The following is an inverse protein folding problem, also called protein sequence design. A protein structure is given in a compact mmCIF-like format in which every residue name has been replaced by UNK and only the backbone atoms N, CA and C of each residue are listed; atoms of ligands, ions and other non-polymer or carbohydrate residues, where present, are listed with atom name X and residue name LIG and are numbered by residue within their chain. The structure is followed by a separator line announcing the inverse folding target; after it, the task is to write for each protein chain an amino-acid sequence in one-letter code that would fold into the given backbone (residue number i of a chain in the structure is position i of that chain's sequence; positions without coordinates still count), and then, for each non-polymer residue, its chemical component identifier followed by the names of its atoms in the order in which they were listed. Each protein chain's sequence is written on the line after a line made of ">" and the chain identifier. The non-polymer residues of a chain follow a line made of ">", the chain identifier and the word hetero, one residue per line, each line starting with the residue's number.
data_IF_193762770219
#
_entry.id   IF_193762770219
#
_cell.length_a   1.000
_cell.length_b   1.000
_cell.length_c   1.000
_cell.angle_alpha   90.00
_cell.angle_beta   90.00
_cell.angle_gamma   90.00
#
_symmetry.space_group_name_H-M   'P 1'
#
loop_
_entity.id
_entity.type
_entity.pdbx_description
1 polymer ?
#
# COMPACT_ATOMS: atom_id res chain seq x y z
N UNK A 1 2.01 -16.69 113.19
CA UNK A 1 1.79 -15.17 113.26
C UNK A 1 1.38 -14.13 112.28
N UNK A 2 0.45 -13.67 112.42
CA UNK A 2 -0.15 -12.05 112.49
C UNK A 2 0.02 -11.65 111.53
N UNK A 3 -0.94 -10.58 111.35
CA UNK A 3 -2.00 -10.01 111.25
C UNK A 3 -2.14 -9.15 109.81
N UNK A 4 -3.48 -9.07 108.84
CA UNK A 4 -4.02 -8.17 109.14
C UNK A 4 -4.27 -7.04 108.57
N UNK A 5 -4.50 -6.49 107.83
CA UNK A 5 -5.81 -5.45 107.85
C UNK A 5 -6.82 -5.36 106.16
N UNK A 6 -7.70 -4.61 106.74
CA UNK A 6 -8.62 -4.31 105.70
C UNK A 6 -7.90 -2.79 104.91
N UNK A 7 -8.48 -2.41 104.03
CA UNK A 7 -9.74 -1.36 104.42
C UNK A 7 -9.89 -1.21 102.76
N UNK A 8 -11.29 -0.84 102.20
CA UNK A 8 -12.13 -0.46 101.44
C UNK A 8 -11.56 0.88 100.87
N UNK A 9 -11.84 1.09 99.78
CA UNK A 9 -12.54 1.99 98.96
C UNK A 9 -13.02 2.27 97.30
N UNK A 10 -14.24 2.30 97.54
CA UNK A 10 -15.14 2.99 97.14
C UNK A 10 -14.95 3.41 95.73
N UNK A 11 -15.78 3.26 94.44
CA UNK A 11 -16.18 3.31 93.25
C UNK A 11 -16.06 4.55 92.82
N UNK A 12 -15.67 4.97 91.74
CA UNK A 12 -15.93 5.77 91.01
C UNK A 12 -16.84 5.25 89.45
N UNK A 13 -17.79 6.68 88.78
CA UNK A 13 -18.49 5.69 87.82
C UNK A 13 -17.73 5.98 86.44
N UNK A 14 -17.94 5.44 85.76
CA UNK A 14 -17.32 5.03 84.64
C UNK A 14 -18.03 6.68 83.10
N UNK A 15 -17.31 7.03 83.34
CA UNK A 15 -17.88 8.43 82.22
C UNK A 15 -18.03 7.55 81.05
N UNK A 16 -19.36 7.50 80.50
CA UNK A 16 -20.12 7.73 79.23
C UNK A 16 -19.86 9.10 78.57
N UNK A 17 -18.87 9.11 77.49
CA UNK A 17 -18.86 9.96 77.12
C UNK A 17 -17.89 9.75 75.55
N UNK A 18 -18.57 9.03 74.35
CA UNK A 18 -17.42 9.03 73.04
C UNK A 18 -18.12 8.31 72.36
N UNK A 19 -19.54 7.93 72.42
CA UNK A 19 -20.26 6.82 71.27
C UNK A 19 -21.20 7.90 70.39
N UNK A 20 -21.26 8.89 70.41
CA UNK A 20 -22.21 10.06 69.92
C UNK A 20 -21.41 10.87 68.61
N UNK A 21 -20.09 11.07 68.90
CA UNK A 21 -19.36 11.63 67.67
C UNK A 21 -18.83 10.91 66.84
N UNK A 22 -18.65 9.83 66.92
CA UNK A 22 -17.97 8.68 66.18
C UNK A 22 -18.79 8.49 65.05
N UNK A 23 -20.32 8.43 65.16
CA UNK A 23 -21.63 8.01 64.32
C UNK A 23 -22.25 9.17 63.37
N UNK A 24 -21.68 10.67 63.81
CA UNK A 24 -22.11 11.79 63.18
C UNK A 24 -20.53 12.21 61.62
N UNK A 25 -19.70 11.64 62.35
CA UNK A 25 -18.42 11.96 61.07
C UNK A 25 -18.47 10.67 60.13
N UNK A 26 -18.84 9.51 61.19
CA UNK A 26 -19.17 8.13 59.38
C UNK A 26 -20.08 8.61 58.76
N UNK A 27 -21.21 9.00 59.56
CA UNK A 27 -22.42 9.65 58.34
C UNK A 27 -22.19 10.73 57.39
N UNK A 28 -21.45 11.81 57.38
CA UNK A 28 -20.72 13.12 56.87
C UNK A 28 -19.88 11.99 55.61
N UNK A 29 -18.84 11.09 56.10
CA UNK A 29 -17.90 10.52 55.18
C UNK A 29 -18.63 9.57 54.30
N UNK A 30 -19.47 9.26 54.41
CA UNK A 30 -21.06 8.57 53.71
C UNK A 30 -21.31 9.41 52.65
N UNK A 31 -22.11 10.34 53.30
CA UNK A 31 -22.55 11.75 52.59
C UNK A 31 -21.79 12.01 51.61
N UNK A 32 -20.59 12.22 51.88
CA UNK A 32 -20.12 13.26 50.83
C UNK A 32 -19.33 12.37 50.14
N UNK A 33 -18.91 10.92 49.85
CA UNK A 33 -18.97 10.27 49.00
C UNK A 33 -20.32 10.04 48.31
N UNK A 34 -21.17 9.60 48.77
CA UNK A 34 -22.29 9.26 47.97
C UNK A 34 -22.53 10.84 46.79
N UNK A 35 -21.94 12.14 47.12
CA UNK A 35 -21.99 13.30 46.26
C UNK A 35 -21.23 13.51 45.54
N UNK A 36 -20.29 12.88 45.89
CA UNK A 36 -18.73 12.37 44.97
C UNK A 36 -19.00 11.52 43.55
N UNK A 37 -19.87 10.51 44.33
CA UNK A 37 -20.28 9.42 43.32
C UNK A 37 -21.32 9.67 42.30
N UNK A 38 -22.27 10.56 42.68
CA UNK A 38 -23.27 10.92 41.84
C UNK A 38 -22.36 12.30 40.78
N UNK A 39 -21.82 13.37 41.35
CA UNK A 39 -20.49 14.17 40.63
C UNK A 39 -20.04 13.37 39.41
N UNK A 40 -19.24 12.12 39.67
CA UNK A 40 -18.63 11.49 39.02
C UNK A 40 -19.39 10.84 37.89
N UNK A 41 -20.42 10.27 37.79
CA UNK A 41 -21.45 10.03 37.22
C UNK A 41 -21.76 10.90 36.17
N UNK A 42 -22.47 12.08 36.85
CA UNK A 42 -23.00 13.12 36.02
C UNK A 42 -21.53 13.58 35.08
N UNK A 43 -20.63 13.51 35.42
CA UNK A 43 -19.61 14.03 34.24
C UNK A 43 -19.53 12.75 33.18
N UNK A 44 -19.50 11.24 34.06
CA UNK A 44 -19.47 10.42 33.19
C UNK A 44 -20.40 10.86 31.69
N UNK A 45 -21.49 11.14 31.89
CA UNK A 45 -23.04 11.03 31.14
C UNK A 45 -22.89 12.06 30.72
N UNK A 46 -22.11 13.33 30.68
CA UNK A 46 -21.71 14.30 30.64
C UNK A 46 -21.07 14.35 29.07
N UNK A 47 -19.78 13.74 29.09
CA UNK A 47 -19.05 12.72 28.40
C UNK A 47 -19.44 12.04 26.67
N UNK A 48 -20.35 10.94 27.81
CA UNK A 48 -20.69 9.83 26.85
C UNK A 48 -21.92 10.77 26.16
N UNK A 49 -22.70 11.33 26.42
CA UNK A 49 -23.58 12.54 25.79
C UNK A 49 -22.52 13.41 24.92
N UNK A 50 -21.53 13.20 24.74
CA UNK A 50 -20.58 14.55 24.21
C UNK A 50 -20.01 13.64 22.72
N UNK A 51 -19.17 12.52 23.09
CA UNK A 51 -19.33 11.50 22.46
C UNK A 51 -19.99 11.15 21.48
N UNK A 52 -21.12 10.61 21.71
CA UNK A 52 -22.05 9.82 20.62
C UNK A 52 -22.56 11.22 19.81
N UNK A 53 -22.90 12.43 20.48
CA UNK A 53 -22.80 13.48 19.51
C UNK A 53 -21.91 13.61 18.65
N UNK A 54 -20.66 13.41 18.57
CA UNK A 54 -19.09 13.62 17.70
C UNK A 54 -19.34 12.25 16.84
N UNK A 55 -19.71 11.18 17.37
CA UNK A 55 -20.06 9.91 16.53
C UNK A 55 -21.21 9.74 15.51
N UNK A 56 -22.24 10.42 16.02
CA UNK A 56 -23.00 10.57 14.95
C UNK A 56 -22.63 11.29 13.98
N UNK A 57 -22.28 13.01 14.29
CA UNK A 57 -21.94 14.14 13.49
C UNK A 57 -20.95 13.03 11.91
N UNK A 58 -19.56 12.27 12.72
CA UNK A 58 -18.49 12.06 11.98
C UNK A 58 -19.10 10.82 10.63
N UNK A 59 -20.38 9.87 11.47
CA UNK A 59 -21.01 9.06 10.63
C UNK A 59 -22.04 9.63 9.33
N UNK A 60 -22.24 10.59 9.84
CA UNK A 60 -23.10 11.27 8.68
C UNK A 60 -22.35 12.00 7.72
N UNK A 61 -21.09 12.88 8.22
CA UNK A 61 -20.18 13.41 6.87
C UNK A 61 -19.68 11.96 6.34
N UNK A 62 -19.34 10.96 7.03
CA UNK A 62 -18.95 9.75 6.23
C UNK A 62 -19.90 9.30 4.88
N UNK A 63 -21.20 9.65 5.47
CA UNK A 63 -22.38 8.87 5.03
C UNK A 63 -22.56 10.13 3.07
N UNK A 64 -22.13 10.79 3.94
CA UNK A 64 -22.30 12.10 2.66
C UNK A 64 -20.99 11.78 1.62
N UNK A 65 -20.25 11.80 1.91
CA UNK A 65 -18.62 11.17 1.16
C UNK A 65 -19.33 9.89 0.83
N UNK A 66 -19.94 9.02 0.66
CA UNK A 66 -20.43 7.72 0.25
C UNK A 66 -21.32 7.90 -0.76
N UNK A 67 -22.10 9.06 -0.53
CA UNK A 67 -23.28 9.33 -1.64
C UNK A 67 -22.55 10.45 -2.84
N UNK A 68 -21.63 11.31 -2.44
CA UNK A 68 -20.66 12.05 -2.93
C UNK A 68 -19.99 10.74 -4.33
N UNK A 69 -19.40 9.87 -3.86
CA UNK A 69 -18.41 8.58 -4.84
C UNK A 69 -19.15 8.29 -5.28
N UNK A 70 -20.34 7.45 -4.61
CA UNK A 70 -21.94 7.16 -5.67
C UNK A 70 -21.82 7.69 -6.77
N UNK A 71 -22.26 9.16 -6.49
CA UNK A 71 -22.80 9.90 -7.72
C UNK A 71 -21.44 10.02 -9.10
N UNK A 72 -20.29 10.22 -8.21
CA UNK A 72 -19.58 10.44 -9.56
C UNK A 72 -18.81 9.10 -10.27
N UNK A 73 -19.13 7.96 -9.34
CA UNK A 73 -19.22 6.19 -10.18
C UNK A 73 -19.76 5.99 -11.02
N UNK A 74 -21.45 6.77 -10.79
CA UNK A 74 -22.09 6.67 -11.85
C UNK A 74 -22.23 7.66 -12.80
N UNK A 75 -21.51 8.81 -13.25
CA UNK A 75 -21.14 9.31 -13.63
C UNK A 75 -19.57 9.21 -14.44
N UNK A 76 -19.01 8.67 -13.97
CA UNK A 76 -17.59 7.45 -15.00
C UNK A 76 -18.76 6.78 -15.38
N UNK A 77 -19.71 5.49 -15.18
CA UNK A 77 -19.88 4.54 -15.94
C UNK A 77 -21.14 5.13 -17.49
N UNK A 78 -21.78 6.29 -17.12
CA UNK A 78 -21.76 6.79 -18.29
C UNK A 78 -20.97 7.61 -19.23
N UNK A 79 -19.91 7.81 -18.81
CA UNK A 79 -19.23 8.35 -19.95
C UNK A 79 -18.39 7.18 -20.37
N UNK A 80 -17.79 6.19 -19.92
CA UNK A 80 -17.24 4.74 -20.45
C UNK A 80 -18.42 4.33 -21.04
N UNK A 81 -19.72 4.23 -21.34
CA UNK A 81 -20.64 4.32 -22.11
C UNK A 81 -20.65 4.91 -23.18
N UNK A 82 -20.15 6.20 -23.36
CA UNK A 82 -20.60 7.12 -24.36
C UNK A 82 -19.02 6.96 -24.91
N UNK A 83 -18.10 6.57 -24.14
CA UNK A 83 -16.51 6.37 -24.95
C UNK A 83 -16.80 5.00 -26.13
N UNK A 84 -17.41 4.01 -25.17
CA UNK A 84 -17.31 2.87 -26.01
C UNK A 84 -18.53 2.78 -27.18
N UNK A 85 -19.40 3.73 -27.31
CA UNK A 85 -20.17 3.36 -28.85
C UNK A 85 -19.39 4.80 -29.84
N UNK A 86 -18.85 5.32 -28.98
CA UNK A 86 -17.61 6.48 -29.68
C UNK A 86 -16.84 5.66 -30.88
N UNK A 87 -16.16 4.62 -29.74
CA UNK A 87 -14.70 3.60 -30.12
C UNK A 87 -15.60 2.29 -31.28
N UNK A 88 -16.72 2.09 -30.77
CA UNK A 88 -17.70 1.07 -31.86
C UNK A 88 -17.85 1.49 -33.49
N UNK A 89 -18.38 3.16 -33.02
CA UNK A 89 -18.12 3.95 -34.28
C UNK A 89 -17.21 3.87 -35.16
N UNK A 90 -16.07 4.28 -34.68
CA UNK A 90 -14.65 4.33 -35.30
C UNK A 90 -14.25 3.09 -35.87
N UNK A 91 -14.61 1.96 -35.53
CA UNK A 91 -14.25 0.79 -35.94
C UNK A 91 -14.82 0.05 -36.76
N UNK A 92 -16.19 0.62 -36.93
CA UNK A 92 -17.17 0.63 -38.18
C UNK A 92 -16.88 1.42 -39.55
N UNK A 93 -16.16 2.34 -39.29
CA UNK A 93 -15.61 3.51 -40.25
C UNK A 93 -14.33 3.29 -40.36
N UNK A 94 -13.77 2.45 -40.23
CA UNK A 94 -12.72 1.71 -40.25
C UNK A 94 -12.65 0.23 -41.28
N UNK A 95 -13.62 -0.30 -40.95
CA UNK A 95 -14.11 -1.70 -41.30
C UNK A 95 -14.38 -0.79 -43.02
N UNK A 96 -15.37 0.06 -42.79
CA UNK A 96 -16.24 0.56 -44.07
C UNK A 96 -14.77 1.13 -45.04
N UNK A 97 -14.04 2.06 -44.68
CA UNK A 97 -12.45 2.27 -45.76
C UNK A 97 -12.13 0.99 -45.61
N UNK A 98 -11.71 0.39 -45.20
CA UNK A 98 -10.81 -0.99 -45.45
C UNK A 98 -11.96 -1.55 -46.66
N UNK A 99 -13.18 -2.15 -46.56
CA UNK A 99 -13.84 -2.79 -47.89
C UNK A 99 -13.83 -1.85 -48.59
N UNK A 100 -13.71 -0.55 -49.25
CA UNK A 100 -13.55 0.55 -50.04
C UNK A 100 -12.61 0.58 -50.67
N UNK A 101 -11.47 0.34 -50.03
CA UNK A 101 -9.85 0.12 -50.36
C UNK A 101 -9.70 -1.40 -51.28
N UNK A 102 -10.44 -2.48 -50.78
CA UNK A 102 -10.55 -3.48 -51.72
C UNK A 102 -11.05 -3.56 -52.89
N UNK A 103 -12.39 -2.67 -53.03
CA UNK A 103 -13.10 -2.64 -54.14
C UNK A 103 -12.65 -1.79 -54.91
N UNK A 104 -11.72 -1.11 -54.97
CA UNK A 104 -10.67 -0.31 -55.73
C UNK A 104 -9.67 -0.30 -56.38
N UNK A 105 -9.30 -1.75 -55.67
CA UNK A 105 -8.04 -2.66 -56.32
C UNK A 105 -8.31 -3.56 -57.02
N UNK A 106 -9.83 -4.17 -57.81
CA UNK A 106 -9.98 -4.91 -58.81
C UNK A 106 -10.68 -4.58 -59.94
N UNK A 107 -10.18 -3.15 -59.92
CA UNK A 107 -10.77 -2.68 -61.73
C UNK A 107 -9.66 -1.69 -62.13
N UNK A 108 -8.73 -2.74 -62.85
CA UNK A 108 -7.29 -2.23 -63.68
C UNK A 108 -6.86 -3.30 -64.06
N UNK A 109 -6.97 -3.96 -65.16
CA UNK A 109 -6.72 -4.72 -66.26
C UNK A 109 -5.37 -4.28 -66.68
N UNK A 110 -4.18 -4.46 -67.35
CA UNK A 110 -3.37 -4.60 -67.98
C UNK A 110 -3.47 -4.31 -69.72
N UNK A 111 -2.33 -3.65 -70.02
CA UNK A 111 -1.14 -4.56 -70.43
C UNK A 111 0.25 -3.77 -70.51
N UNK A 112 1.39 -5.06 -70.07
CA UNK A 112 2.62 -5.37 -70.80
C UNK A 112 3.56 -3.94 -70.88
N UNK A 113 4.62 -3.97 -69.85
CA UNK A 113 5.93 -3.85 -70.75
C UNK A 113 6.88 -4.36 -69.52
N UNK A 114 7.87 -5.15 -70.22
CA UNK A 114 9.10 -5.36 -68.72
C UNK A 114 9.56 -4.54 -68.79
N UNK A 115 10.40 -4.57 -67.49
CA UNK A 115 11.83 -3.94 -67.39
C UNK A 115 12.01 -4.42 -65.78
N UNK A 116 12.81 -4.82 -65.87
CA UNK A 116 13.09 -5.33 -64.08
C UNK A 116 13.59 -4.02 -63.62
N UNK A 117 13.20 -3.73 -61.90
CA UNK A 117 13.52 -3.69 -60.91
C UNK A 117 12.82 -4.28 -59.58
N UNK A 118 13.93 -4.50 -58.89
CA UNK A 118 13.33 -4.51 -57.46
C UNK A 118 12.36 -4.41 -56.70
N UNK A 119 11.37 -5.47 -57.00
CA UNK A 119 10.37 -5.39 -56.05
C UNK A 119 10.75 -5.76 -54.29
N UNK A 120 11.15 -4.15 -53.74
CA UNK A 120 11.07 -4.21 -52.58
C UNK A 120 9.69 -4.33 -52.14
N UNK A 121 8.77 -5.50 -51.50
CA UNK A 121 7.50 -5.52 -50.65
C UNK A 121 7.52 -4.27 -49.47
N UNK A 122 6.43 -3.25 -49.76
CA UNK A 122 6.56 -2.56 -48.97
C UNK A 122 4.94 -3.19 -48.34
N UNK A 123 5.75 -3.63 -46.67
CA UNK A 123 5.05 -4.30 -45.70
C UNK A 123 3.94 -3.23 -45.50
N UNK A 124 2.99 -2.64 -44.89
CA UNK A 124 2.13 -1.74 -44.33
C UNK A 124 3.07 -1.42 -43.17
N UNK A 125 2.93 0.63 -43.58
CA UNK A 125 3.32 1.16 -42.50
C UNK A 125 3.72 0.43 -41.51
N UNK A 126 4.82 0.56 -40.63
CA UNK A 126 5.31 -0.66 -39.03
C UNK A 126 4.61 1.02 -38.88
N UNK A 127 3.80 0.04 -37.50
CA UNK A 127 2.92 1.29 -36.51
C UNK A 127 4.52 2.08 -36.28
N UNK A 128 4.34 3.47 -35.25
CA UNK A 128 5.34 3.87 -34.66
C UNK A 128 5.78 2.78 -33.08
N UNK A 129 7.00 2.60 -33.13
CA UNK A 129 7.29 1.74 -32.05
C UNK A 129 6.86 2.54 -30.89
N UNK A 130 6.02 1.71 -29.93
CA UNK A 130 6.01 2.04 -28.73
C UNK A 130 7.02 2.19 -27.95
N UNK A 131 7.28 3.59 -27.00
CA UNK A 131 7.81 3.90 -26.24
C UNK A 131 8.00 3.46 -24.59
N UNK A 132 8.91 3.18 -24.04
CA UNK A 132 8.43 3.10 -22.94
C UNK A 132 8.85 4.42 -22.03
N UNK A 133 8.86 5.92 -22.53
CA UNK A 133 8.88 7.22 -22.23
C UNK A 133 7.59 7.51 -22.14
N UNK A 134 6.61 7.33 -23.53
CA UNK A 134 5.69 7.45 -23.53
C UNK A 134 4.09 7.21 -22.38
N UNK A 135 4.99 5.62 -22.21
CA UNK A 135 3.38 5.13 -21.40
C UNK A 135 3.61 5.35 -19.59
N UNK A 136 2.19 5.77 -19.25
CA UNK A 136 2.16 5.92 -18.02
C UNK A 136 2.22 4.68 -16.87
N UNK A 137 2.34 4.87 -15.71
CA UNK A 137 1.91 3.97 -14.97
C UNK A 137 0.79 3.50 -14.57
N UNK A 138 0.47 2.10 -14.28
CA UNK A 138 -0.86 1.64 -14.58
C UNK A 138 -1.88 1.60 -16.01
N UNK A 139 -0.80 1.97 -16.75
CA UNK A 139 -1.54 1.75 -18.30
C UNK A 139 -1.34 0.27 -18.54
N UNK A 140 -2.61 -0.34 -19.16
CA UNK A 140 -2.37 -2.18 -19.46
C UNK A 140 -1.50 -1.85 -21.05
N UNK A 141 -0.96 -2.85 -21.38
CA UNK A 141 -0.66 -3.00 -23.12
C UNK A 141 -1.00 -3.91 -23.51
N UNK A 142 -1.26 -4.05 -24.79
CA UNK A 142 -1.57 -5.57 -25.57
C UNK A 142 0.16 -5.72 -25.85
N UNK A 143 0.09 -7.54 -25.71
CA UNK A 143 1.51 -7.91 -26.03
C UNK A 143 1.87 -7.70 -27.40
N UNK A 144 0.71 -7.62 -28.69
CA UNK A 144 1.24 -7.60 -29.95
C UNK A 144 2.02 -6.22 -29.82
N UNK A 145 1.93 -5.30 -29.12
CA UNK A 145 2.51 -3.80 -29.40
C UNK A 145 3.77 -3.83 -29.07
N UNK A 146 4.62 -4.38 -28.06
CA UNK A 146 5.72 -4.95 -27.38
C UNK A 146 6.63 -6.00 -27.69
N UNK A 147 6.21 -7.30 -28.66
CA UNK A 147 6.50 -8.58 -28.68
C UNK A 147 7.72 -8.34 -29.60
N UNK A 148 8.81 -9.19 -29.11
CA UNK A 148 10.26 -8.60 -29.25
C UNK A 148 11.29 -7.68 -28.81
N UNK A 149 10.55 -6.75 -28.30
CA UNK A 149 11.08 -5.53 -27.67
C UNK A 149 10.80 -5.01 -26.00
N UNK A 150 10.32 -6.30 -25.41
CA UNK A 150 9.88 -6.25 -24.21
C UNK A 150 10.63 -5.64 -23.16
N UNK A 151 12.52 -6.32 -23.64
CA UNK A 151 13.34 -5.89 -22.73
C UNK A 151 13.80 -3.70 -22.60
N UNK A 152 13.24 -3.61 -23.72
CA UNK A 152 13.16 -1.94 -24.16
C UNK A 152 12.40 -0.89 -23.26
N UNK A 153 11.31 -1.85 -22.34
CA UNK A 153 10.19 -1.37 -21.59
C UNK A 153 11.02 -1.35 -20.02
N UNK A 154 12.12 -2.01 -19.67
CA UNK A 154 12.70 -1.53 -18.47
C UNK A 154 13.54 -0.50 -18.26
N UNK A 155 13.45 0.68 -17.76
CA UNK A 155 14.47 1.60 -17.79
C UNK A 155 14.29 2.28 -16.57
N UNK A 156 15.98 2.94 -16.68
CA UNK A 156 16.25 4.13 -15.16
C UNK A 156 16.13 5.17 -15.94
N UNK A 157 15.71 6.19 -14.69
CA UNK A 157 16.36 7.34 -14.88
C UNK A 157 16.37 8.59 -13.71
N UNK A 158 16.97 9.45 -14.44
CA UNK A 158 17.62 9.87 -13.01
C UNK A 158 16.52 10.91 -12.74
N UNK A 159 16.47 11.27 -11.37
CA UNK A 159 15.20 12.37 -10.79
C UNK A 159 16.06 13.64 -10.61
N UNK A 160 15.85 14.80 -11.41
CA UNK A 160 16.32 16.08 -11.21
C UNK A 160 15.06 16.99 -10.52
N UNK A 161 15.67 18.18 -9.67
CA UNK A 161 14.99 18.71 -8.78
C UNK A 161 13.92 19.59 -9.86
N UNK A 162 12.99 19.67 -10.04
CA UNK A 162 11.54 20.03 -10.79
C UNK A 162 11.30 19.49 -11.99
N UNK A 163 11.71 18.30 -11.86
CA UNK A 163 11.21 17.00 -12.90
C UNK A 163 9.68 16.53 -12.53
N UNK A 164 8.83 15.90 -13.05
CA UNK A 164 7.84 15.48 -13.18
C UNK A 164 8.07 14.34 -11.85
N UNK A 165 8.70 13.47 -11.93
CA UNK A 165 9.24 12.90 -10.93
C UNK A 165 9.37 13.24 -8.69
N UNK A 166 10.04 14.18 -9.63
CA UNK A 166 10.64 14.99 -8.51
C UNK A 166 9.24 15.74 -7.61
N UNK A 167 8.60 16.61 -8.54
CA UNK A 167 7.29 17.06 -8.24
C UNK A 167 5.86 16.48 -7.61
N UNK A 168 5.93 14.84 -7.58
CA UNK A 168 5.32 13.74 -7.23
C UNK A 168 6.00 13.49 -5.98
N UNK A 169 7.17 13.33 -5.35
CA UNK A 169 7.95 12.73 -4.59
C UNK A 169 8.22 13.75 -3.24
N UNK A 170 8.65 14.74 -3.93
CA UNK A 170 9.27 16.08 -2.84
C UNK A 170 7.78 16.79 -1.90
N UNK A 171 8.32 16.63 -0.56
CA UNK A 171 7.35 17.23 0.71
C UNK A 171 6.61 15.54 1.09
N UNK A 172 6.70 15.09 0.51
CA UNK A 172 6.04 13.38 0.73
C UNK A 172 7.30 11.85 1.11
N UNK A 173 6.98 11.24 0.27
CA UNK A 173 8.17 10.43 -0.04
C UNK A 173 9.26 11.12 0.29
N UNK A 174 9.83 11.64 -0.17
CA UNK A 174 11.43 12.30 0.15
C UNK A 174 11.37 13.64 0.36
N UNK A 175 11.88 14.26 0.96
CA UNK A 175 12.22 15.61 1.49
C UNK A 175 14.03 15.56 1.82
N UNK A 176 14.64 17.14 1.46
CA UNK A 176 15.85 16.94 1.83
C UNK A 176 16.40 16.47 3.37
N UNK A 177 17.76 15.66 3.43
CA UNK A 177 18.00 15.26 4.46
C UNK A 177 19.53 14.96 4.45
N UNK A 178 20.62 14.33 5.19
CA UNK A 178 21.91 13.95 5.64
C UNK A 178 21.94 12.39 5.08
N UNK A 179 20.78 11.69 5.18
CA UNK A 179 20.93 10.52 4.48
C UNK A 179 21.00 9.83 2.90
N UNK A 180 20.11 9.93 1.88
CA UNK A 180 20.17 10.32 1.14
C UNK A 180 19.65 11.46 0.12
N UNK A 181 20.06 11.49 -1.03
CA UNK A 181 20.14 12.62 -1.85
C UNK A 181 19.39 12.27 -3.61
N UNK A 182 19.20 13.04 -3.94
CA UNK A 182 18.41 12.74 -5.00
C UNK A 182 19.06 12.36 -6.47
N UNK A 183 20.20 12.39 -5.93
CA UNK A 183 21.64 11.39 -6.78
C UNK A 183 22.03 9.81 -6.50
N UNK A 184 21.21 9.40 -5.33
CA UNK A 184 21.63 8.27 -5.16
C UNK A 184 20.43 7.58 -5.58
N UNK A 185 18.99 8.29 -6.12
CA UNK A 185 17.90 7.58 -6.26
C UNK A 185 17.77 7.28 -8.05
N UNK A 186 17.24 6.45 -8.27
CA UNK A 186 16.58 6.16 -9.76
C UNK A 186 15.28 5.65 -9.70
N UNK A 187 14.59 6.18 -10.88
CA UNK A 187 12.72 6.13 -11.41
C UNK A 187 13.13 5.05 -12.14
N UNK A 188 12.23 4.14 -11.82
CA UNK A 188 12.09 2.77 -12.60
C UNK A 188 11.00 2.75 -13.45
N UNK A 189 10.68 2.71 -14.20
CA UNK A 189 9.55 2.02 -15.16
C UNK A 189 9.80 0.50 -15.80
N UNK A 190 8.99 0.26 -15.54
CA UNK A 190 9.08 -1.42 -15.84
C UNK A 190 7.69 -1.90 -16.49
N UNK A 191 7.51 -3.17 -16.88
CA UNK A 191 6.06 -4.05 -17.11
C UNK A 191 6.17 -4.70 -16.23
N UNK A 192 4.84 -5.56 -15.78
CA UNK A 192 4.70 -6.81 -15.10
C UNK A 192 3.33 -7.21 -15.29
N UNK A 193 3.02 -8.09 -15.31
CA UNK A 193 1.71 -9.23 -15.14
C UNK A 193 0.95 -8.56 -13.95
N UNK A 194 -0.63 -7.96 -13.89
CA UNK A 194 -1.08 -7.70 -13.36
C UNK A 194 -2.23 -8.94 -12.52
N UNK A 195 -2.97 -9.19 -11.62
CA UNK A 195 -3.56 -10.24 -10.89
C UNK A 195 -5.18 -10.94 -12.51
N UNK A 196 -5.19 -9.91 -13.40
CA UNK A 196 -5.79 -10.47 -14.34
C UNK A 196 -5.15 -11.04 -15.36
N UNK A 197 -3.65 -11.16 -15.40
CA UNK A 197 -2.89 -11.91 -16.31
C UNK A 197 -2.81 -10.79 -17.56
N UNK A 198 -2.78 -9.57 -17.16
CA UNK A 198 -3.11 -8.05 -18.40
C UNK A 198 -0.94 -7.48 -17.81
N UNK A 199 -0.80 -7.46 -18.86
CA UNK A 199 0.43 -6.18 -19.37
C UNK A 199 0.54 -4.87 -18.61
N UNK A 200 1.24 -4.63 -17.49
CA UNK A 200 0.38 -3.10 -17.35
C UNK A 200 2.42 -2.62 -17.02
N UNK A 201 1.95 -1.11 -17.22
CA UNK A 201 3.28 -0.22 -16.84
C UNK A 201 3.08 0.18 -15.15
N UNK A 202 4.35 -0.78 -14.25
CA UNK A 202 4.40 -0.30 -13.19
C UNK A 202 5.83 1.02 -13.08
N UNK A 203 5.87 1.23 -12.07
CA UNK A 203 7.23 2.18 -11.73
C UNK A 203 7.59 2.32 -9.95
N UNK A 204 9.36 2.36 -9.65
CA UNK A 204 9.18 2.07 -8.67
C UNK A 204 10.71 3.63 -8.57
N UNK A 205 11.22 3.58 -7.25
CA UNK A 205 12.21 4.53 -6.65
C UNK A 205 13.28 3.63 -5.78
N UNK A 206 14.03 3.06 -6.33
CA UNK A 206 15.12 2.51 -5.87
C UNK A 206 16.20 3.21 -5.69
N UNK A 207 17.85 2.76 -4.64
CA UNK A 207 18.74 2.74 -4.52
C UNK A 207 19.54 2.57 -6.23
N UNK A 208 20.42 3.81 -6.51
CA UNK A 208 21.31 3.57 -7.94
C UNK A 208 22.06 3.01 -7.76
N UNK A 209 22.50 2.56 -6.22
CA UNK A 209 23.58 1.01 -6.09
C UNK A 209 23.09 -0.02 -6.94
N UNK A 210 21.57 -0.16 -6.80
CA UNK A 210 20.83 -1.82 -6.92
C UNK A 210 19.97 -1.74 -7.90
N UNK A 211 19.77 -0.10 -8.88
CA UNK A 211 18.81 -0.28 -9.60
C UNK A 211 18.98 -1.02 -11.13
N UNK A 212 20.03 -1.54 -11.43
CA UNK A 212 19.92 -2.39 -12.77
C UNK A 212 19.73 -3.95 -11.86
N UNK A 213 19.98 -4.46 -11.11
CA UNK A 213 19.75 -5.26 -10.41
C UNK A 213 18.36 -5.73 -9.95
N UNK A 214 17.71 -4.50 -9.79
CA UNK A 214 16.26 -4.83 -9.79
C UNK A 214 15.91 -4.52 -10.80
N UNK A 215 16.40 -3.80 -11.84
CA UNK A 215 15.73 -3.85 -13.67
C UNK A 215 15.89 -5.48 -13.74
N UNK A 216 16.77 -5.88 -13.44
CA UNK A 216 16.71 -7.77 -13.95
C UNK A 216 15.67 -8.52 -13.45
N UNK A 217 15.65 -8.47 -12.15
CA UNK A 217 14.77 -8.89 -11.45
C UNK A 217 13.50 -8.68 -11.87
N UNK A 218 13.12 -7.62 -12.30
CA UNK A 218 11.71 -7.45 -12.68
C UNK A 218 11.44 -7.80 -14.81
N UNK A 219 12.81 -7.37 -15.01
CA UNK A 219 12.64 -8.59 -16.04
C UNK A 219 12.28 -10.21 -16.20
N UNK A 220 13.09 -10.77 -15.28
CA UNK A 220 13.03 -12.42 -14.87
C UNK A 220 11.72 -12.76 -14.73
N UNK A 221 11.24 -11.75 -13.73
CA UNK A 221 9.54 -11.84 -13.01
C UNK A 221 8.66 -11.77 -14.12
N UNK A 222 8.77 -10.73 -14.82
CA UNK A 222 7.83 -10.35 -16.37
C UNK A 222 8.23 -11.56 -17.30
N UNK A 223 9.36 -12.33 -17.55
CA UNK A 223 9.40 -13.42 -18.63
C UNK A 223 9.12 -14.44 -17.58
N UNK A 224 8.95 -14.63 -16.86
CA UNK A 224 8.18 -15.97 -15.84
C UNK A 224 6.74 -15.88 -15.48
N UNK A 225 6.08 -14.60 -15.88
CA UNK A 225 4.81 -14.25 -16.00
C UNK A 225 3.90 -13.84 -14.53
N UNK A 226 5.23 -13.88 -13.42
CA UNK A 226 5.03 -13.50 -12.06
C UNK A 226 3.96 -12.41 -12.34
N UNK A 227 2.81 -12.50 -11.51
CA UNK A 227 1.73 -11.74 -11.12
C UNK A 227 2.21 -10.79 -10.25
N UNK A 228 2.08 -9.88 -10.19
CA UNK A 228 1.89 -8.36 -9.52
C UNK A 228 0.46 -7.24 -9.49
N UNK A 229 0.01 -7.72 -8.66
CA UNK A 229 -1.20 -6.67 -8.25
C UNK A 229 -0.74 -5.66 -8.63
N UNK A 230 -0.28 -4.56 -8.14
CA UNK A 230 0.00 -2.87 -8.75
C UNK A 230 1.33 -2.69 -8.20
N UNK A 231 1.89 -2.35 -9.29
CA UNK A 231 3.36 -1.48 -8.40
C UNK A 231 3.62 0.18 -9.02
N UNK A 232 3.05 1.33 -7.89
CA UNK A 232 3.46 2.71 -8.50
C UNK A 232 4.31 3.52 -7.06
N UNK A 233 4.21 4.25 -7.13
CA UNK A 233 5.06 5.12 -5.90
C UNK A 233 4.34 5.58 -4.87
N UNK A 234 4.67 4.99 -3.41
CA UNK A 234 3.59 5.25 -2.36
C UNK A 234 3.11 6.52 -2.47
N UNK A 235 3.75 7.69 -2.99
CA UNK A 235 3.54 8.89 -2.94
C UNK A 235 1.89 8.88 -3.63
N UNK A 236 1.61 7.88 -4.74
CA UNK A 236 -0.28 7.93 -5.11
C UNK A 236 -0.96 7.34 -3.83
N UNK A 237 -0.16 6.98 -2.90
CA UNK A 237 -0.90 6.41 -2.11
C UNK A 237 -0.74 6.87 -0.77
N UNK A 238 -0.32 8.52 -0.70
CA UNK A 238 -0.16 9.31 0.82
C UNK A 238 -1.64 9.76 1.05
N UNK A 239 -0.98 10.02 2.60
CA UNK A 239 -1.98 9.94 3.35
C UNK A 239 -1.55 11.28 5.09
N UNK A 240 -0.28 11.96 4.29
CA UNK A 240 0.01 12.61 5.25
C UNK A 240 1.38 12.52 6.02
N UNK A 241 1.83 11.54 5.94
CA UNK A 241 3.20 10.83 6.87
C UNK A 241 3.66 9.66 5.38
N UNK A 242 5.09 9.02 5.87
CA UNK A 242 5.23 7.92 5.25
C UNK A 242 4.84 6.67 6.20
N UNK A 243 4.55 6.80 7.20
CA UNK A 243 4.41 5.41 8.22
C UNK A 243 2.17 4.68 7.78
N UNK A 244 1.96 6.40 7.83
CA UNK A 244 0.51 5.86 7.00
C UNK A 244 0.35 6.14 5.65
N UNK A 245 1.31 6.32 5.28
CA UNK A 245 0.85 6.28 3.67
C UNK A 245 1.28 4.94 2.79
N UNK A 246 2.49 4.59 3.77
CA UNK A 246 2.52 2.79 3.25
C UNK A 246 1.91 2.07 3.97
N UNK A 247 1.25 1.87 5.02
CA UNK A 247 -0.07 1.24 5.40
C UNK A 247 -1.01 1.39 4.40
N UNK A 248 -1.39 2.54 3.53
CA UNK A 248 -2.32 2.97 2.72
C UNK A 248 -1.96 2.16 1.36
N UNK A 249 -0.77 2.00 1.28
CA UNK A 249 0.10 1.15 -0.04
C UNK A 249 -0.47 -0.19 0.25
N UNK A 250 0.02 -0.47 1.01
CA UNK A 250 -0.28 -2.24 1.72
C UNK A 250 -1.73 -2.52 1.00
N UNK A 251 -2.42 -1.93 1.73
CA UNK A 251 -3.87 -2.02 2.20
C UNK A 251 -4.13 -1.95 0.78
N UNK A 252 -3.89 -1.51 -0.18
CA UNK A 252 -4.03 -1.59 -1.63
C UNK A 252 -3.52 -2.65 -2.54
N UNK A 253 -2.28 -3.23 -1.52
CA UNK A 253 -1.79 -4.22 -2.28
C UNK A 253 -0.96 -4.09 -3.66
N UNK A 254 -0.33 -2.78 -3.31
CA UNK A 254 0.71 -1.99 -3.99
C UNK A 254 2.12 -2.80 -3.41
N UNK A 255 2.69 -3.40 -4.95
CA UNK A 255 4.62 -3.77 -4.69
C UNK A 255 5.44 -2.27 -4.66
N UNK A 256 6.19 -2.08 -3.77
CA UNK A 256 6.55 -0.32 -3.50
C UNK A 256 7.85 -0.75 -3.20
N UNK A 257 8.97 0.39 -3.03
CA UNK A 257 10.23 0.33 -2.70
C UNK A 257 10.71 1.59 -2.00
N UNK A 258 10.57 2.96 -2.52
CA UNK A 258 11.30 4.09 -1.37
C UNK A 258 10.08 4.50 -0.93
N UNK A 259 10.20 4.70 0.38
CA UNK A 259 9.68 5.94 1.45
C UNK A 259 10.71 6.47 2.31
N UNK A 260 11.06 7.43 2.74
CA UNK A 260 11.95 7.93 3.57
C UNK A 260 10.82 8.02 4.93
N UNK A 261 11.14 6.91 5.68
CA UNK A 261 10.56 7.23 7.21
C UNK A 261 11.26 6.02 7.93
N UNK A 262 11.10 5.70 9.11
CA UNK A 262 11.31 4.87 10.25
C UNK A 262 11.07 3.87 10.43
N UNK A 263 11.87 2.91 10.29
CA UNK A 263 11.07 1.29 10.73
C UNK A 263 9.47 1.17 12.23
N UNK A 264 9.19 0.79 11.33
CA UNK A 264 7.21 0.75 12.37
C UNK A 264 7.90 0.07 14.01
N UNK A 265 7.91 0.73 14.76
CA UNK A 265 7.94 1.03 15.90
C UNK A 265 9.33 2.11 16.71
N UNK A 266 9.54 2.64 15.72
CA UNK A 266 10.48 3.85 15.51
C UNK A 266 12.22 3.43 15.75
N UNK A 267 13.08 4.72 15.89
CA UNK A 267 14.18 4.38 16.32
C UNK A 267 15.37 4.23 14.64
N UNK A 268 15.55 3.33 14.14
CA UNK A 268 16.58 3.99 12.89
C UNK A 268 15.44 3.98 11.39
N UNK A 269 15.98 4.73 10.70
CA UNK A 269 15.89 4.50 8.97
C UNK A 269 15.46 3.51 8.66
N UNK A 270 14.21 2.57 7.98
CA UNK A 270 13.71 1.83 7.16
C UNK A 270 14.95 1.65 5.84
N UNK A 271 15.06 0.04 5.57
CA UNK A 271 16.07 -0.16 4.06
C UNK A 271 15.18 0.30 3.24
N UNK A 272 13.51 0.69 3.41
CA UNK A 272 13.15 1.57 2.59
C UNK A 272 13.35 3.33 2.29
N UNK A 273 13.42 3.91 2.93
CA UNK A 273 14.33 5.07 3.28
C UNK A 273 15.51 5.07 2.45
N UNK A 274 16.34 4.16 2.15
CA UNK A 274 17.47 4.47 1.70
C UNK A 274 17.23 3.71 0.11
N UNK A 275 16.02 3.59 -0.36
CA UNK A 275 15.55 2.93 -1.54
C UNK A 275 16.00 1.67 -1.84
N UNK A 276 16.57 0.65 -0.41
CA UNK A 276 16.89 -0.49 -0.97
C UNK A 276 16.39 -1.96 -0.36
N UNK A 277 14.90 -1.76 -0.40
CA UNK A 277 14.34 -2.26 0.06
C UNK A 277 13.17 -2.36 -0.99
N UNK A 278 12.51 -3.55 -1.40
CA UNK A 278 11.18 -3.56 -2.14
C UNK A 278 10.13 -4.77 -1.38
N UNK A 279 9.29 -4.32 -1.40
CA UNK A 279 7.97 -5.12 -0.79
C UNK A 279 6.77 -5.35 -1.90
N UNK A 280 6.85 -6.83 -2.14
CA UNK A 280 5.90 -7.96 -2.95
C UNK A 280 4.45 -8.44 -3.03
N UNK A 281 3.76 -8.19 -3.38
CA UNK A 281 2.36 -7.74 -3.36
C UNK A 281 1.96 -8.22 -1.49
N UNK A 282 2.25 -7.17 -1.31
CA UNK A 282 1.75 -7.07 0.46
C UNK A 282 0.63 -7.48 1.23
N UNK A 283 -0.41 -8.14 0.59
CA UNK A 283 -1.48 -8.60 0.98
C UNK A 283 -0.95 -10.27 1.06
N UNK A 284 -0.73 -10.52 0.16
CA UNK A 284 -0.45 -12.74 0.26
C UNK A 284 0.97 -12.16 0.53
N UNK A 285 1.55 -11.23 1.33
CA UNK A 285 3.18 -11.58 2.04
C UNK A 285 2.86 -10.88 3.04
N UNK A 286 2.26 -10.68 4.07
CA UNK A 286 1.76 -10.03 5.56
C UNK A 286 3.47 -9.94 6.59
N UNK A 287 3.67 -8.81 7.01
CA UNK A 287 4.18 -8.72 7.88
C UNK A 287 3.69 -9.33 9.25
N UNK A 288 4.28 -10.44 9.74
CA UNK A 288 3.71 -11.17 11.03
C UNK A 288 4.77 -11.15 12.15
N UNK A 289 4.16 -11.07 13.41
CA UNK A 289 4.88 -11.14 14.93
C UNK A 289 4.07 -12.31 15.62
N UNK A 290 5.05 -12.13 16.53
CA UNK A 290 4.18 -13.31 17.54
C UNK A 290 4.21 -12.41 18.62
N UNK A 291 2.46 -12.51 19.45
CA UNK A 291 2.70 -11.96 20.56
C UNK A 291 2.26 -12.69 21.78
N UNK A 292 2.48 -13.34 22.67
CA UNK A 292 2.00 -13.69 23.60
C UNK A 292 1.26 -15.36 23.19
N UNK A 293 2.47 -16.03 22.36
CA UNK A 293 2.04 -17.29 21.87
C UNK A 293 1.05 -17.31 20.71
N UNK A 294 0.29 -16.08 20.03
CA UNK A 294 -0.69 -16.06 19.28
C UNK A 294 0.05 -15.04 17.71
N UNK A 295 0.28 -15.68 16.89
CA UNK A 295 0.59 -15.44 15.95
C UNK A 295 -0.50 -14.06 15.21
N UNK A 296 -0.04 -12.69 14.95
CA UNK A 296 -0.57 -11.71 14.34
C UNK A 296 0.23 -10.83 13.08
N UNK A 297 -0.44 -10.31 12.55
CA UNK A 297 -0.37 -9.66 11.49
C UNK A 297 -1.16 -8.12 11.45
N UNK A 298 0.04 -7.04 10.52
CA UNK A 298 -0.36 -6.04 10.39
C UNK A 298 -1.54 -5.68 9.75
N UNK A 299 -2.37 -6.40 8.77
CA UNK A 299 -3.04 -5.72 7.99
C UNK A 299 -4.12 -6.86 7.90
N UNK A 300 -5.60 -6.54 8.03
CA UNK A 300 -6.67 -7.58 8.10
C UNK A 300 -7.41 -8.21 6.55
N UNK A 301 -6.97 -7.51 5.90
CA UNK A 301 -7.01 -7.93 4.34
C UNK A 301 -5.86 -8.99 3.65
N UNK A 302 -5.20 -9.14 4.71
CA UNK A 302 -3.88 -10.27 4.74
C UNK A 302 -4.08 -11.32 5.65
N UNK A 303 -5.04 -11.51 6.40
CA UNK A 303 -5.21 -12.60 7.11
C UNK A 303 -5.57 -14.13 6.17
N UNK A 304 -5.84 -14.10 4.95
CA UNK A 304 -6.13 -15.11 4.24
C UNK A 304 -4.82 -16.15 4.05
N UNK A 305 -3.57 -15.22 4.09
CA UNK A 305 -2.41 -15.69 3.86
C UNK A 305 -1.33 -15.53 4.33
N UNK A 306 -1.90 -15.41 5.62
CA UNK A 306 -1.11 -15.79 7.26
C UNK A 306 -0.77 -17.23 7.23
N UNK A 307 -1.31 -18.39 6.83
CA UNK A 307 -0.84 -19.47 6.24
C UNK A 307 -0.47 -19.37 5.45
N UNK A 308 0.79 -19.37 5.51
CA UNK A 308 1.55 -20.11 3.77
C UNK A 308 1.26 -21.25 2.78
N UNK A 309 0.37 -22.11 3.55
CA UNK A 309 -0.66 -23.53 2.62
C UNK A 309 -1.07 -23.01 2.64
N UNK A 310 -1.89 -21.95 2.26
CA UNK A 310 -3.13 -21.30 1.46
C UNK A 310 -3.38 -22.22 0.20
N UNK A 311 -2.45 -22.12 -0.44
CA UNK A 311 -2.49 -22.53 -1.93
C UNK A 311 -2.48 -21.47 -3.06
N UNK A 312 -2.46 -20.19 -2.63
CA UNK A 312 -2.46 -18.94 -3.25
C UNK A 312 -1.28 -18.57 -4.13
N UNK A 313 -1.48 -18.57 -5.38
CA UNK A 313 0.05 -18.78 -6.44
C UNK A 313 0.72 -17.12 -6.07
N UNK A 314 0.48 -16.40 -5.30
CA UNK A 314 1.02 -14.99 -4.73
C UNK A 314 2.06 -15.04 -3.58
N UNK A 315 1.39 -16.17 -3.19
CA UNK A 315 2.16 -16.39 -1.55
C UNK A 315 3.68 -17.16 -1.68
N UNK A 316 4.66 -15.86 -1.38
CA UNK A 316 5.84 -15.70 -1.52
C UNK A 316 6.58 -17.20 -0.61
N UNK A 317 7.17 -18.14 -0.89
CA UNK A 317 7.89 -19.10 -0.05
C UNK A 317 9.05 -19.20 -0.22
N UNK A 318 10.23 -20.22 0.48
CA UNK A 318 11.37 -20.80 0.03
C UNK A 318 11.70 -21.05 -1.19
N UNK A 319 12.29 -20.86 -2.01
CA UNK A 319 12.50 -22.09 -3.24
C UNK A 319 11.58 -21.45 -4.41
N UNK A 320 10.47 -20.53 -4.07
CA UNK A 320 9.61 -20.49 -5.25
C UNK A 320 10.07 -19.24 -5.93
N UNK A 321 9.80 -19.05 -7.70
CA UNK A 321 9.97 -18.32 -8.47
C UNK A 321 10.66 -16.89 -8.24
N UNK A 322 9.67 -16.14 -7.01
CA UNK A 322 10.14 -15.22 -6.86
C UNK A 322 11.31 -14.96 -5.61
N UNK A 323 11.34 -15.62 -4.87
CA UNK A 323 12.16 -16.15 -4.04
C UNK A 323 13.74 -16.31 -4.75
N UNK A 324 13.30 -17.07 -5.44
CA UNK A 324 15.13 -17.68 -6.39
C UNK A 324 15.63 -16.56 -7.02
N UNK A 325 14.79 -15.56 -7.89
CA UNK A 325 15.04 -14.23 -8.77
C UNK A 325 15.80 -13.65 -7.90
N UNK A 326 15.35 -13.13 -6.78
CA UNK A 326 15.05 -11.93 -5.55
C UNK A 326 17.27 -12.03 -5.36
N UNK A 327 16.91 -13.95 -4.94
CA UNK A 327 17.98 -14.18 -4.02
C UNK A 327 19.16 -14.52 -5.21
N UNK A 328 19.04 -14.97 -7.00
CA UNK A 328 19.95 -14.75 -7.45
C UNK A 328 20.70 -13.08 -7.86
N UNK A 329 19.98 -12.33 -7.41
CA UNK A 329 20.39 -10.79 -7.54
C UNK A 329 21.20 -10.03 -6.60
N UNK A 330 21.15 -10.97 -5.25
CA UNK A 330 21.76 -11.08 -3.90
C UNK A 330 20.82 -10.57 -3.00
N UNK A 331 19.68 -10.30 -3.83
CA UNK A 331 18.74 -9.87 -2.16
C UNK A 331 18.31 -10.41 -0.73
N UNK A 332 18.33 -9.95 0.19
CA UNK A 332 18.13 -11.01 1.58
C UNK A 332 15.90 -10.83 1.11
N UNK A 333 15.72 -11.67 1.78
CA UNK A 333 14.38 -12.37 2.11
C UNK A 333 13.75 -11.97 3.53
N UNK A 334 12.91 -11.23 4.09
CA UNK A 334 12.61 -10.78 5.15
C UNK A 334 11.82 -12.28 5.66
N UNK A 335 11.05 -13.40 4.80
CA UNK A 335 10.50 -14.53 5.10
C UNK A 335 11.31 -15.47 6.16
N UNK A 336 12.78 -15.34 5.89
CA UNK A 336 14.07 -16.13 6.83
C UNK A 336 13.75 -15.77 7.70
N UNK A 337 13.52 -14.60 8.18
CA UNK A 337 13.76 -14.06 9.58
C UNK A 337 13.33 -14.85 10.77
N UNK A 338 13.54 -14.07 11.83
CA UNK A 338 13.39 -14.92 13.02
C UNK A 338 11.59 -14.38 13.50
N UNK A 339 11.78 -13.73 14.37
CA UNK A 339 10.44 -12.98 15.02
C UNK A 339 10.82 -11.25 15.14
N UNK A 340 10.37 -10.39 14.15
CA UNK A 340 9.02 -10.74 13.14
C UNK A 340 9.49 -11.33 11.94
N UNK A 341 8.37 -11.47 11.25
CA UNK A 341 8.42 -12.02 9.70
C UNK A 341 8.15 -11.46 8.69
N UNK A 342 8.78 -11.24 7.80
CA UNK A 342 8.34 -10.14 6.72
C UNK A 342 8.27 -10.84 5.50
N UNK A 343 7.23 -11.57 5.04
CA UNK A 343 6.81 -12.19 3.68
C UNK A 343 7.21 -10.95 2.45
N UNK A 344 6.40 -10.34 2.98
CA UNK A 344 6.75 -8.95 1.12
C UNK A 344 8.07 -8.59 1.38
N UNK A 345 9.38 -8.79 2.31
CA UNK A 345 10.40 -8.01 2.35
C UNK A 345 11.48 -8.26 1.35
N UNK A 346 11.91 -7.92 0.41
CA UNK A 346 13.41 -8.01 0.07
C UNK A 346 13.94 -6.91 0.16
N UNK A 347 15.49 -6.81 0.39
CA UNK A 347 16.30 -5.93 0.78
C UNK A 347 17.70 -6.28 0.35
N UNK A 348 18.19 -5.07 0.11
CA UNK A 348 19.72 -5.82 -0.53
C UNK A 348 20.65 -4.59 -0.42
N UNK A 349 21.91 -4.92 0.54
CA UNK A 349 22.82 -4.08 0.70
C UNK A 349 24.24 -3.69 -0.07
N UNK A 350 24.50 -2.66 -0.47
CA UNK A 350 25.04 -2.34 -1.92
C UNK A 350 26.68 -2.71 -2.41
#
# INVERSE_FOLDING_TARGET
>A
MKNDNRREQLGQPMKKENSQKSGNTLWLLFFTGLVCLFLVMGLLCYSFVGMKKELQKNSRAAQKKEDEISETISQMKQDIQSLNEKVLAQEQELADYKKNAQVQGETAENPQKETTEENAMIGPPARPALSADQLQPGQIIDISQIQGSENTFFQEYEILEGDSVYNRIYGKSYYENENIGLQDLRYLKMLHYNFNHEIQVGEMIVNAAISRDVLSVFQELFAAEYEIQSMRLIDDYWTGDGDSSDSNSIDNNNTSAFCYRQITCGGNLSNHAYGRAIDINPQQNPYVWNSQGQLQWSHENASPYVDRACGDPHVIVENDVCYNIFAKYGFSWGGLWGDPIDYQHFEKES
#
